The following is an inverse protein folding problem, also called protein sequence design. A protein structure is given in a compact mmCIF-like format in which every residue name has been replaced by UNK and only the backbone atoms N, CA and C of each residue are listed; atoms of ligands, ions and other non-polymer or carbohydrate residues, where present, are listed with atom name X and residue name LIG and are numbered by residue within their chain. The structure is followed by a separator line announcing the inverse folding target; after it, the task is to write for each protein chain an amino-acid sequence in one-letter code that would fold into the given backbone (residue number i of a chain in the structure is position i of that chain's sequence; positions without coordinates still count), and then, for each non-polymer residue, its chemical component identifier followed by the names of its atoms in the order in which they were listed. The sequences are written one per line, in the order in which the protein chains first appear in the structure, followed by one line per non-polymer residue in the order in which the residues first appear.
data_IF_391326161848
#
_entry.id   IF_391326161848
#
_cell.length_a   1.000
_cell.length_b   1.000
_cell.length_c   1.000
_cell.angle_alpha   90.00
_cell.angle_beta   90.00
_cell.angle_gamma   90.00
#
_symmetry.space_group_name_H-M   'P 1'
#
loop_
_entity.id
_entity.type
_entity.pdbx_description
1 polymer ?
#
# COMPACT_ATOMS: atom_id res chain seq x y z
N UNK A 1 -40.57 41.57 19.35
CA UNK A 1 -39.56 40.82 19.59
C UNK A 1 -38.77 39.39 18.84
N UNK A 2 -39.28 38.58 18.87
CA UNK A 2 -39.08 37.31 18.38
C UNK A 2 -38.57 37.35 16.98
N UNK A 3 -39.32 38.21 16.38
CA UNK A 3 -38.76 38.24 14.40
C UNK A 3 -37.44 39.27 14.22
N UNK A 4 -37.79 40.06 14.62
CA UNK A 4 -36.36 40.77 14.74
C UNK A 4 -34.64 39.90 15.21
N UNK A 5 -35.34 39.17 16.06
CA UNK A 5 -33.85 38.47 16.74
C UNK A 5 -33.26 37.27 15.52
N UNK A 6 -34.42 36.20 14.84
CA UNK A 6 -34.26 35.61 13.81
C UNK A 6 -33.55 36.20 12.99
N UNK A 7 -33.81 37.53 12.42
CA UNK A 7 -33.02 38.74 11.19
C UNK A 7 -31.74 38.95 11.45
N UNK A 8 -31.56 39.14 12.80
CA UNK A 8 -30.12 39.82 13.25
C UNK A 8 -29.34 38.02 13.59
N UNK A 9 -29.73 36.64 13.77
CA UNK A 9 -28.69 35.61 13.64
C UNK A 9 -29.00 35.52 12.36
N UNK A 10 -29.33 35.35 11.46
CA UNK A 10 -29.35 35.17 10.05
C UNK A 10 -28.40 35.90 9.12
N UNK A 11 -28.24 37.41 9.43
CA UNK A 11 -27.56 38.03 8.87
C UNK A 11 -26.18 37.90 9.63
N UNK A 12 -25.60 37.76 10.73
CA UNK A 12 -24.61 37.52 11.37
C UNK A 12 -23.87 36.31 10.89
N UNK A 13 -24.76 35.22 10.46
CA UNK A 13 -24.30 34.09 9.84
C UNK A 13 -23.81 34.46 8.33
N UNK A 14 -24.19 35.11 7.52
CA UNK A 14 -23.46 35.23 6.36
C UNK A 14 -22.56 36.28 6.75
N UNK A 15 -22.69 37.24 7.80
CA UNK A 15 -21.56 37.97 7.67
C UNK A 15 -19.91 37.20 8.22
N UNK A 16 -20.30 36.41 9.17
CA UNK A 16 -19.33 35.44 9.66
C UNK A 16 -18.73 34.47 8.29
N UNK A 17 -19.53 34.04 7.76
CA UNK A 17 -19.51 33.51 6.49
C UNK A 17 -18.64 33.81 5.34
N UNK A 18 -19.12 35.27 4.41
CA UNK A 18 -18.51 36.30 3.85
C UNK A 18 -16.62 36.40 4.52
N UNK A 19 -16.92 36.77 5.89
CA UNK A 19 -15.22 37.09 6.67
C UNK A 19 -14.46 35.66 6.44
N UNK A 20 -15.01 34.77 7.03
CA UNK A 20 -14.30 33.29 6.82
C UNK A 20 -13.78 32.82 4.72
N UNK A 21 -14.68 33.18 4.25
CA UNK A 21 -14.55 33.04 2.88
C UNK A 21 -13.22 33.78 2.27
N UNK A 22 -13.18 35.34 3.08
CA UNK A 22 -12.87 36.32 2.26
C UNK A 22 -11.09 36.06 2.88
N UNK A 23 -10.84 35.42 4.51
CA UNK A 23 -9.89 35.02 5.19
C UNK A 23 -9.46 34.16 4.55
N UNK A 24 -10.28 32.45 4.06
CA UNK A 24 -9.87 31.52 3.58
C UNK A 24 -8.54 31.88 1.92
N UNK A 25 -9.58 32.79 1.07
CA UNK A 25 -8.99 33.39 -0.23
C UNK A 25 -7.85 33.94 0.04
N UNK A 26 -7.71 34.53 0.93
CA UNK A 26 -6.15 35.49 1.34
C UNK A 26 -5.14 34.43 1.77
N UNK A 27 -5.62 33.35 2.70
CA UNK A 27 -4.33 32.30 2.70
C UNK A 27 -4.05 31.39 1.61
N UNK A 28 -5.36 31.15 0.51
CA UNK A 28 -4.82 30.45 -0.62
C UNK A 28 -3.71 31.05 -1.56
N UNK A 29 -4.06 32.44 -1.64
CA UNK A 29 -3.29 33.53 -2.59
C UNK A 29 -1.64 33.33 -1.71
N UNK A 30 -1.74 33.55 -0.05
CA UNK A 30 -0.42 33.76 0.23
C UNK A 30 0.51 31.62 -0.09
N UNK A 31 -0.25 31.35 0.41
CA UNK A 31 -0.15 29.56 -0.09
C UNK A 31 0.54 29.64 -1.38
N UNK A 32 -0.24 29.94 -2.26
CA UNK A 32 0.15 29.83 -3.87
C UNK A 32 1.10 31.06 -4.02
N UNK A 33 1.66 32.07 -3.93
CA UNK A 33 2.89 33.33 -3.87
C UNK A 33 4.05 32.54 -3.17
N UNK A 34 3.64 31.98 -2.24
CA UNK A 34 5.01 30.91 -1.05
C UNK A 34 5.42 30.21 -2.32
N UNK A 35 5.03 29.28 -2.28
CA UNK A 35 4.72 28.09 -3.28
C UNK A 35 5.67 28.81 -4.77
N UNK A 36 5.11 29.67 -5.46
CA UNK A 36 5.53 30.03 -6.75
C UNK A 36 7.00 30.59 -6.48
N UNK A 37 7.52 31.31 -5.42
CA UNK A 37 8.79 31.99 -4.91
C UNK A 37 9.98 31.28 -4.53
N UNK A 38 9.48 29.91 -3.98
CA UNK A 38 10.00 29.13 -3.31
C UNK A 38 10.47 27.66 -4.70
N UNK A 39 9.24 27.57 -5.27
CA UNK A 39 9.61 26.67 -6.48
C UNK A 39 10.55 27.17 -7.63
N UNK A 40 10.61 28.47 -8.03
CA UNK A 40 11.57 29.53 -8.94
C UNK A 40 13.01 29.40 -8.47
N UNK A 41 13.10 29.57 -6.36
CA UNK A 41 14.29 29.39 -6.44
C UNK A 41 14.86 28.19 -6.56
N UNK A 42 14.25 26.62 -6.20
CA UNK A 42 14.39 25.59 -6.57
C UNK A 42 14.53 25.13 -7.95
N UNK A 43 14.09 26.11 -8.91
CA UNK A 43 14.21 25.60 -10.43
C UNK A 43 15.38 26.08 -10.72
N UNK A 44 15.56 27.18 -10.75
CA UNK A 44 16.84 27.64 -11.04
C UNK A 44 18.10 26.96 -10.50
N UNK A 45 18.09 26.36 -9.09
CA UNK A 45 19.27 25.67 -8.84
C UNK A 45 19.43 24.24 -9.38
N UNK A 46 18.29 23.79 -9.89
CA UNK A 46 17.97 22.56 -10.45
C UNK A 46 18.64 22.87 -11.59
N UNK A 47 18.28 23.66 -11.97
CA UNK A 47 18.61 23.93 -13.91
C UNK A 47 20.30 24.30 -13.42
N UNK A 48 20.97 24.78 -12.76
CA UNK A 48 21.92 24.72 -12.72
C UNK A 48 22.60 23.72 -11.89
N UNK A 49 22.65 22.79 -11.20
CA UNK A 49 23.19 21.66 -10.62
C UNK A 49 22.90 20.36 -11.67
N UNK A 50 22.07 20.27 -12.89
CA UNK A 50 21.62 19.35 -13.55
C UNK A 50 23.06 19.48 -14.36
N UNK A 51 23.69 20.81 -14.97
CA UNK A 51 25.21 20.87 -15.49
C UNK A 51 25.80 20.42 -15.71
N UNK A 52 26.01 19.79 -14.01
CA UNK A 52 27.33 19.02 -13.54
C UNK A 52 26.66 17.61 -13.24
N UNK A 53 26.09 18.01 -12.69
CA UNK A 53 25.39 16.25 -11.74
C UNK A 53 24.18 15.40 -12.47
N UNK A 54 23.76 14.52 -12.62
CA UNK A 54 22.55 13.71 -12.80
C UNK A 54 22.04 13.32 -11.49
N UNK A 55 20.93 13.23 -11.34
CA UNK A 55 19.71 13.23 -10.02
C UNK A 55 18.88 12.81 -10.07
N UNK A 56 18.71 11.23 -10.10
CA UNK A 56 17.06 10.93 -10.44
C UNK A 56 16.41 10.57 -9.07
N UNK A 57 14.93 11.55 -9.02
CA UNK A 57 14.26 10.81 -7.54
C UNK A 57 13.03 10.36 -8.19
N UNK A 58 12.37 9.78 -6.64
CA UNK A 58 10.94 8.81 -7.62
C UNK A 58 9.92 9.60 -6.49
N UNK A 59 9.23 10.19 -7.14
CA UNK A 59 7.61 10.62 -6.86
C UNK A 59 6.54 9.63 -6.25
N UNK A 60 6.51 9.31 -5.40
CA UNK A 60 5.40 8.34 -4.16
C UNK A 60 4.24 8.86 -4.05
N UNK A 61 2.54 8.60 -4.00
CA UNK A 61 1.61 9.06 -4.47
C UNK A 61 1.08 9.77 -2.68
N UNK A 62 0.45 10.98 -3.02
CA UNK A 62 0.07 11.66 -1.15
C UNK A 62 -1.24 11.10 -1.71
N UNK A 63 -1.94 11.10 0.21
CA UNK A 63 -1.21 10.86 1.34
C UNK A 63 -0.65 9.90 1.60
N UNK A 64 -0.95 8.44 0.73
CA UNK A 64 -1.02 6.93 0.74
C UNK A 64 0.32 7.01 -0.67
N UNK A 65 1.63 6.22 -0.27
CA UNK A 65 1.74 5.61 -1.21
C UNK A 65 3.26 4.91 -0.82
N UNK A 66 2.78 3.43 -1.07
CA UNK A 66 4.57 2.46 -0.77
C UNK A 66 5.53 3.34 -0.93
N UNK A 67 6.53 2.96 0.14
CA UNK A 67 7.81 3.35 0.14
C UNK A 67 8.20 2.35 -0.95
N UNK A 68 9.22 3.04 -1.87
CA UNK A 68 10.04 2.51 -2.91
C UNK A 68 11.24 1.28 -2.35
N UNK A 69 10.51 0.17 -2.50
CA UNK A 69 11.34 -0.87 -1.33
C UNK A 69 12.81 -1.15 -2.32
N UNK A 70 13.04 -1.20 -3.16
CA UNK A 70 14.02 -1.10 -4.16
C UNK A 70 15.26 -0.24 -4.44
N UNK A 71 15.28 1.01 -2.93
CA UNK A 71 15.95 2.63 -2.85
C UNK A 71 17.39 1.63 -3.16
N UNK A 72 17.61 0.75 -2.79
CA UNK A 72 19.25 0.66 -2.44
C UNK A 72 19.87 -0.29 -4.03
N UNK A 73 19.16 -1.29 -4.51
CA UNK A 73 19.43 -2.13 -5.84
C UNK A 73 19.07 -0.86 -6.88
N UNK A 74 18.30 -0.10 -7.12
CA UNK A 74 18.50 0.53 -8.04
C UNK A 74 19.57 1.96 -8.04
N UNK A 75 19.42 2.55 -6.68
CA UNK A 75 20.94 3.53 -6.77
C UNK A 75 22.25 2.75 -7.00
N UNK A 76 22.47 1.17 -7.24
CA UNK A 76 23.65 0.76 -7.12
C UNK A 76 23.24 0.54 -9.08
N UNK A 77 22.05 0.22 -9.86
CA UNK A 77 21.76 0.22 -11.32
C UNK A 77 22.11 1.31 -11.93
N UNK A 78 21.93 2.20 -11.40
CA UNK A 78 21.82 3.94 -11.68
C UNK A 78 23.85 4.67 -11.52
N UNK A 79 24.33 3.81 -10.82
CA UNK A 79 25.94 4.61 -10.70
C UNK A 79 26.97 4.15 -11.89
N UNK A 80 26.67 2.88 -12.33
CA UNK A 80 27.52 2.94 -13.87
C UNK A 80 27.32 3.84 -14.91
N UNK A 81 26.26 4.60 -15.00
CA UNK A 81 25.59 5.41 -15.64
C UNK A 81 25.99 6.90 -15.38
N UNK A 82 26.21 7.11 -14.41
CA UNK A 82 27.08 8.58 -13.29
C UNK A 82 25.50 8.91 -13.01
N UNK A 83 24.26 8.40 -12.84
CA UNK A 83 23.06 8.84 -12.07
C UNK A 83 23.43 8.49 -10.55
N UNK A 84 22.92 9.58 -9.75
CA UNK A 84 22.94 9.13 -8.30
C UNK A 84 21.27 9.29 -8.29
N UNK A 85 21.30 8.41 -7.41
CA UNK A 85 19.58 8.63 -6.79
C UNK A 85 19.44 9.38 -5.51
N UNK A 86 18.72 10.30 -5.81
CA UNK A 86 18.27 11.14 -4.76
C UNK A 86 17.10 10.73 -3.63
N UNK A 87 16.69 9.68 -3.39
CA UNK A 87 15.45 9.07 -2.44
C UNK A 87 14.13 9.39 -3.53
N UNK A 88 12.96 9.10 -2.67
CA UNK A 88 11.69 9.61 -2.98
C UNK A 88 11.26 10.71 -2.09
N UNK A 89 10.27 11.08 -2.60
CA UNK A 89 9.58 11.97 -1.98
C UNK A 89 7.71 11.95 -2.28
N UNK A 90 6.97 12.51 -1.55
CA UNK A 90 6.28 12.51 -1.37
C UNK A 90 5.27 14.26 -1.90
N UNK A 91 4.35 14.12 -2.43
CA UNK A 91 3.76 15.72 -2.47
C UNK A 91 2.94 16.28 -1.24
N UNK A 92 2.56 17.37 -1.25
CA UNK A 92 1.61 17.62 -0.39
C UNK A 92 0.02 16.98 -1.31
N UNK A 93 -0.90 16.85 -0.44
CA UNK A 93 -2.27 16.58 -0.68
C UNK A 93 -2.89 17.90 -0.56
N UNK A 94 -2.73 19.01 -0.02
CA UNK A 94 -3.10 20.33 0.13
C UNK A 94 -2.76 21.31 -1.24
N UNK A 95 -3.65 21.51 -1.91
CA UNK A 95 -3.09 22.55 -3.36
C UNK A 95 -2.43 23.67 -2.62
N UNK A 96 -1.35 23.78 -3.65
CA UNK A 96 -0.36 24.96 -3.38
C UNK A 96 0.80 25.04 -2.66
N UNK A 97 0.61 23.68 -1.76
CA UNK A 97 1.25 23.63 -0.41
C UNK A 97 2.78 23.22 -1.03
N UNK A 98 3.57 24.08 -0.37
CA UNK A 98 4.91 23.77 -0.96
C UNK A 98 5.91 22.48 -0.05
N UNK A 99 6.92 21.13 -0.42
CA UNK A 99 6.64 20.61 0.33
C UNK A 99 8.39 20.55 0.23
N UNK A 100 8.98 20.04 1.36
CA UNK A 100 10.71 20.27 1.03
C UNK A 100 11.80 19.76 -0.44
N UNK A 101 12.19 20.95 -1.28
CA UNK A 101 12.51 21.36 -2.27
C UNK A 101 11.89 20.47 -3.23
N UNK A 102 10.54 19.89 -3.18
CA UNK A 102 9.81 19.18 -3.93
C UNK A 102 10.06 19.48 -5.18
N UNK A 103 10.48 21.18 -5.63
CA UNK A 103 10.46 21.48 -7.45
C UNK A 103 11.98 21.06 -7.62
N UNK A 104 13.06 21.45 -6.77
CA UNK A 104 14.12 20.85 -7.11
C UNK A 104 14.03 19.55 -7.55
N UNK A 105 13.58 18.18 -6.77
CA UNK A 105 13.37 17.06 -7.18
C UNK A 105 12.97 16.94 -8.56
N UNK A 106 11.86 17.58 -8.72
CA UNK A 106 10.83 17.20 -9.86
C UNK A 106 11.98 17.60 -11.07
N UNK A 107 12.56 19.02 -10.88
CA UNK A 107 13.15 19.55 -11.96
C UNK A 107 14.35 18.94 -12.53
N UNK A 108 15.16 18.22 -11.25
CA UNK A 108 16.27 17.40 -11.54
C UNK A 108 16.04 16.20 -12.27
N UNK A 109 14.88 15.44 -11.77
CA UNK A 109 14.38 14.16 -12.37
C UNK A 109 13.74 14.29 -13.73
N UNK A 110 13.12 15.67 -14.08
CA UNK A 110 12.60 15.82 -15.21
C UNK A 110 14.24 15.89 -16.60
N UNK A 111 15.22 16.73 -15.68
CA UNK A 111 16.54 16.91 -16.46
C UNK A 111 16.87 15.32 -16.73
N UNK A 112 17.06 14.51 -15.92
CA UNK A 112 17.78 13.25 -15.80
C UNK A 112 16.70 12.61 -17.53
N UNK A 113 15.51 12.43 -17.35
CA UNK A 113 14.54 12.04 -17.89
C UNK A 113 14.79 12.49 -19.64
N UNK A 114 15.41 13.22 -19.43
CA UNK A 114 15.48 14.40 -21.13
C UNK A 114 16.65 14.08 -21.20
N UNK A 115 17.50 13.64 -20.29
CA UNK A 115 18.95 13.29 -21.21
C UNK A 115 19.11 11.31 -21.63
N UNK A 116 18.15 10.60 -20.66
CA UNK A 116 18.25 8.87 -20.71
C UNK A 116 16.92 8.60 -21.12
N UNK A 117 16.14 9.30 -21.13
CA UNK A 117 14.66 8.98 -21.43
C UNK A 117 13.76 8.73 -20.50
N UNK A 118 12.23 8.57 -20.26
CA UNK A 118 12.09 7.90 -19.24
C UNK A 118 11.74 6.58 -19.14
N UNK A 119 11.71 6.15 -20.30
CA UNK A 119 11.58 4.74 -20.15
C UNK A 119 13.14 4.23 -19.62
N UNK A 120 13.92 4.53 -20.05
CA UNK A 120 15.33 3.97 -19.60
C UNK A 120 14.72 3.70 -17.72
N UNK A 121 14.21 4.79 -17.10
CA UNK A 121 14.06 4.92 -15.45
C UNK A 121 13.08 3.38 -15.40
N UNK A 122 12.06 3.88 -16.31
CA UNK A 122 11.17 2.57 -16.15
C UNK A 122 11.90 1.43 -15.81
N UNK A 123 12.74 1.09 -17.00
CA UNK A 123 13.11 -0.44 -17.00
C UNK A 123 14.34 -0.39 -16.03
N UNK A 124 14.62 0.77 -15.50
CA UNK A 124 15.87 0.47 -14.49
C UNK A 124 15.25 0.18 -13.13
N UNK A 125 14.02 0.41 -12.73
CA UNK A 125 12.56 0.34 -11.66
C UNK A 125 12.37 -0.94 -11.93
N UNK A 126 12.36 -1.71 -12.40
CA UNK A 126 11.50 -3.02 -12.90
C UNK A 126 12.98 -3.70 -12.80
N UNK A 127 14.15 -3.20 -13.36
CA UNK A 127 15.30 -4.06 -12.91
C UNK A 127 15.76 -4.46 -11.49
N UNK A 128 15.72 -3.08 -10.89
CA UNK A 128 16.18 -3.14 -9.06
C UNK A 128 14.96 -3.83 -8.74
N UNK A 129 13.68 -3.59 -8.89
CA UNK A 129 12.52 -4.38 -8.19
C UNK A 129 12.72 -6.21 -8.19
N UNK A 130 13.56 -6.41 -9.48
CA UNK A 130 13.70 -7.85 -9.75
C UNK A 130 14.96 -8.09 -8.80
N UNK A 131 15.76 -7.44 -8.69
CA UNK A 131 16.71 -7.63 -7.74
C UNK A 131 16.64 -7.79 -6.59
N UNK A 132 15.77 -6.85 -5.81
CA UNK A 132 15.41 -6.47 -4.62
C UNK A 132 14.15 -7.76 -4.30
N UNK A 133 14.05 -8.36 -4.74
CA UNK A 133 12.86 -9.70 -4.79
C UNK A 133 13.69 -10.96 -4.40
N UNK A 134 14.75 -10.89 -5.33
CA UNK A 134 15.99 -11.91 -5.39
C UNK A 134 16.54 -12.36 -4.40
N UNK A 135 16.91 -10.60 -3.63
CA UNK A 135 17.89 -10.40 -2.75
C UNK A 135 17.18 -10.49 -0.98
N UNK A 136 16.23 -10.41 -1.32
CA UNK A 136 15.32 -10.39 0.00
C UNK A 136 14.18 -11.42 -0.22
N UNK A 137 14.80 -12.97 0.06
CA UNK A 137 13.70 -14.00 -0.54
C UNK A 137 13.02 -14.52 1.12
N UNK A 138 13.65 -13.86 2.42
CA UNK A 138 12.40 -13.90 3.03
C UNK A 138 11.72 -12.65 3.67
N UNK A 139 11.48 -11.37 2.71
CA UNK A 139 10.47 -10.23 2.79
C UNK A 139 9.04 -11.20 2.53
N UNK A 140 8.52 -11.15 3.76
CA UNK A 140 6.66 -11.31 3.77
C UNK A 140 5.97 -10.03 3.32
N UNK A 141 5.32 -9.87 2.27
CA UNK A 141 4.37 -9.20 1.69
C UNK A 141 3.30 -9.47 2.44
N UNK A 142 2.52 -8.05 2.33
CA UNK A 142 0.98 -8.34 3.37
C UNK A 142 0.09 -7.12 2.86
N UNK A 143 -0.83 -7.07 3.05
CA UNK A 143 -2.22 -6.32 2.77
C UNK A 143 -1.80 -4.69 2.38
N UNK A 144 -1.08 -4.49 3.74
CA UNK A 144 -0.55 -2.99 3.90
C UNK A 144 0.27 -2.50 2.61
N UNK A 145 1.08 -3.19 1.65
CA UNK A 145 1.95 -2.80 0.93
C UNK A 145 0.86 -3.18 -0.79
N UNK A 146 0.78 -1.46 -0.92
CA UNK A 146 -0.05 -1.39 -2.18
C UNK A 146 0.37 -1.83 -3.06
N UNK A 147 -0.78 -2.19 -4.33
CA UNK A 147 -0.27 -3.45 -4.99
C UNK A 147 -0.02 -4.94 -4.92
N UNK A 148 -0.11 -5.25 -4.10
CA UNK A 148 -0.23 -6.58 -4.47
C UNK A 148 -1.14 -6.96 -4.88
N UNK A 149 -1.06 -7.97 -5.34
CA UNK A 149 -2.60 -8.89 -6.17
C UNK A 149 -2.76 -10.38 -5.22
N UNK A 150 -3.32 -10.45 -4.58
CA UNK A 150 -3.94 -11.90 -4.09
C UNK A 150 -4.31 -12.53 -5.22
N UNK A 151 -3.82 -13.66 -4.84
CA UNK A 151 -4.23 -14.95 -6.02
C UNK A 151 -5.57 -15.77 -5.16
N UNK A 152 -6.89 -15.57 -6.29
CA UNK A 152 -7.87 -16.27 -6.19
C UNK A 152 -7.65 -17.63 -5.74
N UNK A 153 -7.60 -18.24 -4.97
CA UNK A 153 -7.49 -19.56 -4.11
C UNK A 153 -8.81 -20.36 -3.76
N UNK A 154 -9.80 -21.29 -4.10
CA UNK A 154 -10.60 -21.93 -4.31
C UNK A 154 -10.73 -22.69 -2.82
N UNK A 155 -9.92 -22.05 -1.67
CA UNK A 155 -9.46 -23.43 -0.99
C UNK A 155 -10.92 -24.34 0.46
N UNK A 156 -11.90 -23.41 -0.05
CA UNK A 156 -12.48 -23.72 1.54
C UNK A 156 -13.81 -24.62 0.66
N UNK A 157 -13.57 -24.34 -0.54
CA UNK A 157 -14.71 -24.84 -1.50
C UNK A 157 -13.93 -26.22 -1.85
N UNK A 158 -12.58 -26.61 -1.91
CA UNK A 158 -12.13 -27.80 -2.27
C UNK A 158 -11.85 -28.53 -0.56
N UNK A 159 -11.51 -27.91 0.75
CA UNK A 159 -11.35 -28.16 1.95
C UNK A 159 -13.44 -28.79 1.82
N UNK A 160 -14.55 -28.63 1.61
CA UNK A 160 -15.27 -28.72 1.78
C UNK A 160 -16.16 -30.36 1.30
N UNK A 161 -15.69 -30.13 -0.01
CA UNK A 161 -15.49 -31.16 -0.85
C UNK A 161 -15.28 -32.76 -0.44
N UNK A 162 -14.06 -32.49 0.61
CA UNK A 162 -13.42 -33.58 1.27
C UNK A 162 -13.91 -33.82 2.55
N UNK A 163 -13.76 -32.87 3.17
CA UNK A 163 -14.07 -32.72 4.59
C UNK A 163 -15.45 -33.59 5.12
N UNK A 164 -15.28 -34.00 5.86
CA UNK A 164 -16.74 -34.64 6.38
C UNK A 164 -16.73 -34.26 8.00
N UNK A 165 -17.86 -33.30 8.45
CA UNK A 165 -18.36 -33.27 9.76
C UNK A 165 -18.00 -34.33 10.52
N UNK A 166 -17.61 -34.38 11.75
CA UNK A 166 -17.25 -35.76 12.34
C UNK A 166 -18.82 -35.86 13.12
N UNK A 167 -19.61 -37.00 13.51
CA UNK A 167 -20.39 -37.79 13.02
C UNK A 167 -21.52 -36.99 14.04
N UNK A 168 -20.72 -36.87 15.47
CA UNK A 168 -21.31 -35.99 16.48
C UNK A 168 -21.62 -34.41 16.96
N UNK A 169 -20.94 -34.25 15.25
CA UNK A 169 -20.57 -32.50 15.25
C UNK A 169 -21.96 -31.84 15.48
N UNK A 170 -22.69 -30.88 16.40
CA UNK A 170 -24.04 -29.90 16.16
C UNK A 170 -23.66 -29.22 15.27
N UNK A 171 -25.15 -29.34 13.97
CA UNK A 171 -25.01 -28.38 13.33
C UNK A 171 -26.32 -26.84 13.68
N UNK A 172 -26.11 -25.81 13.24
CA UNK A 172 -26.86 -24.63 13.40
C UNK A 172 -27.00 -23.25 12.09
N UNK A 173 -28.20 -23.70 12.26
CA UNK A 173 -28.43 -22.71 10.61
C UNK A 173 -28.53 -21.19 11.11
N UNK A 174 -28.18 -21.06 12.48
CA UNK A 174 -28.68 -19.60 13.39
C UNK A 174 -26.98 -19.24 13.57
N UNK A 175 -26.10 -20.06 14.03
CA UNK A 175 -24.91 -19.88 14.80
C UNK A 175 -23.78 -20.62 14.23
N UNK A 176 -22.71 -19.86 13.64
CA UNK A 176 -21.72 -20.70 12.96
C UNK A 176 -20.57 -20.54 13.34
N UNK A 177 -19.89 -21.84 13.24
CA UNK A 177 -18.10 -21.47 14.06
C UNK A 177 -17.61 -21.46 13.07
N UNK A 178 -16.71 -20.61 13.50
CA UNK A 178 -15.28 -20.19 12.53
C UNK A 178 -13.89 -20.88 12.88
N UNK A 179 -13.15 -20.79 11.80
CA UNK A 179 -11.74 -21.48 12.03
C UNK A 179 -10.84 -20.66 11.25
N UNK A 180 -9.59 -19.60 12.05
CA UNK A 180 -9.14 -18.67 11.08
C UNK A 180 -7.74 -19.44 11.07
N UNK A 181 -7.34 -19.10 9.53
CA UNK A 181 -6.15 -19.69 9.60
C UNK A 181 -4.84 -18.79 8.99
N UNK A 182 -4.18 -18.50 9.71
CA UNK A 182 -2.93 -17.33 8.81
C UNK A 182 -1.58 -17.94 8.45
N UNK A 183 -0.75 -17.75 7.73
CA UNK A 183 -0.15 -18.45 7.16
C UNK A 183 0.88 -17.78 6.26
N UNK A 184 2.06 -18.22 5.90
CA UNK A 184 2.31 -17.77 4.26
C UNK A 184 2.98 -18.19 3.35
N UNK A 185 2.34 -18.02 2.03
CA UNK A 185 2.47 -18.74 0.93
C UNK A 185 3.36 -17.94 0.02
N UNK A 186 4.91 -19.14 -0.05
CA UNK A 186 5.93 -18.49 -0.80
C UNK A 186 5.72 -18.58 -2.27
N UNK A 187 7.32 -18.02 -2.93
CA UNK A 187 7.15 -18.10 -4.30
C UNK A 187 6.53 -18.85 -5.46
N UNK A 188 6.60 -20.02 -4.97
CA UNK A 188 6.51 -21.49 -5.59
C UNK A 188 5.17 -21.82 -4.98
N UNK A 189 4.22 -20.94 -4.15
CA UNK A 189 2.95 -21.81 -3.65
C UNK A 189 2.91 -22.89 -2.82
N UNK A 190 4.17 -22.84 -1.62
CA UNK A 190 3.83 -23.46 -0.81
C UNK A 190 3.70 -22.77 0.37
N UNK A 191 2.47 -23.61 1.04
CA UNK A 191 2.24 -22.78 2.28
C UNK A 191 2.92 -22.93 3.93
N UNK A 192 3.54 -21.99 4.40
CA UNK A 192 4.66 -22.10 5.80
C UNK A 192 3.59 -21.38 6.91
N UNK A 193 4.71 -21.43 8.01
CA UNK A 193 4.51 -20.83 9.39
C UNK A 193 2.73 -20.18 9.44
N UNK A 194 2.08 -21.86 9.89
CA UNK A 194 0.72 -21.92 9.68
C UNK A 194 0.07 -21.75 11.29
N UNK A 195 -0.91 -20.80 11.55
CA UNK A 195 -1.21 -20.69 12.86
C UNK A 195 -2.89 -20.97 13.12
N UNK A 196 -3.33 -21.59 13.55
CA UNK A 196 -5.01 -21.39 13.42
C UNK A 196 -5.59 -21.07 14.42
N UNK A 197 -6.49 -20.25 14.81
CA UNK A 197 -7.58 -19.84 15.87
C UNK A 197 -8.82 -20.13 15.56
N UNK A 198 -9.76 -21.06 16.46
CA UNK A 198 -10.69 -21.47 16.65
C UNK A 198 -12.12 -20.19 17.21
N UNK A 199 -13.15 -20.43 17.01
CA UNK A 199 -14.20 -20.05 17.63
C UNK A 199 -15.48 -20.91 17.34
N UNK A 200 -15.53 -21.81 18.22
CA UNK A 200 -16.68 -22.89 18.26
C UNK A 200 -17.93 -22.40 19.47
N UNK A 201 -18.75 -21.86 18.46
CA UNK A 201 -20.46 -21.76 19.25
C UNK A 201 -20.56 -22.14 20.37
N UNK A 202 -20.69 -23.63 19.81
CA UNK A 202 -21.43 -24.29 20.25
C UNK A 202 -20.51 -25.43 21.26
N UNK A 203 -20.46 -25.18 22.54
CA UNK A 203 -19.74 -25.90 23.44
C UNK A 203 -19.28 -27.17 23.57
N UNK A 204 -20.22 -28.22 22.90
CA UNK A 204 -19.66 -29.67 22.79
C UNK A 204 -19.23 -29.61 21.26
N UNK A 205 -18.81 -28.97 20.68
CA UNK A 205 -18.71 -29.29 19.55
C UNK A 205 -17.09 -28.81 19.50
N UNK A 206 -16.22 -28.48 20.96
CA UNK A 206 -14.74 -27.71 21.25
C UNK A 206 -14.00 -28.93 21.53
N UNK A 207 -14.42 -30.15 21.69
CA UNK A 207 -13.97 -31.90 21.67
C UNK A 207 -13.65 -32.20 20.26
N UNK A 208 -14.27 -31.52 19.07
CA UNK A 208 -13.72 -31.74 17.47
C UNK A 208 -12.58 -30.49 17.23
N UNK A 209 -12.20 -29.66 18.25
CA UNK A 209 -11.42 -28.79 17.70
C UNK A 209 -10.19 -29.33 16.98
N UNK A 210 -9.57 -30.14 17.80
CA UNK A 210 -8.20 -30.89 17.82
C UNK A 210 -8.13 -31.54 16.06
N UNK A 211 -8.93 -32.21 15.59
CA UNK A 211 -9.34 -33.01 14.46
C UNK A 211 -9.69 -31.90 13.62
N UNK A 212 -10.56 -30.76 13.46
CA UNK A 212 -10.55 -30.11 12.47
C UNK A 212 -9.61 -29.07 12.50
N UNK A 213 -9.13 -28.57 13.19
CA UNK A 213 -7.53 -27.44 12.82
C UNK A 213 -6.60 -28.64 12.25
N UNK A 214 -6.25 -29.73 12.99
CA UNK A 214 -5.50 -30.88 12.20
C UNK A 214 -5.55 -31.28 10.62
N UNK A 215 -6.52 -30.94 10.16
CA UNK A 215 -7.42 -31.43 8.75
C UNK A 215 -7.39 -30.18 7.77
N UNK A 216 -7.65 -28.98 8.68
CA UNK A 216 -7.11 -27.88 7.66
C UNK A 216 -5.77 -27.67 7.61
N UNK A 217 -5.14 -27.60 8.74
CA UNK A 217 -3.19 -27.83 8.65
C UNK A 217 -3.23 -28.25 7.49
N UNK A 218 -3.54 -29.67 7.77
CA UNK A 218 -3.09 -30.86 6.78
C UNK A 218 -3.21 -30.38 5.19
N UNK A 219 -4.44 -29.81 5.21
CA UNK A 219 -5.24 -29.79 3.39
C UNK A 219 -4.27 -27.88 3.29
N UNK A 220 -4.24 -27.07 4.07
CA UNK A 220 -3.52 -25.96 3.87
C UNK A 220 -2.17 -26.35 3.15
N UNK A 221 -1.35 -27.52 4.21
CA UNK A 221 0.38 -27.67 3.41
C UNK A 221 -0.01 -28.87 2.42
N UNK A 222 -1.19 -29.37 2.07
CA UNK A 222 -0.81 -30.11 0.60
C UNK A 222 -1.89 -29.10 -0.70
N UNK A 223 -2.29 -28.07 -0.40
CA UNK A 223 -3.13 -27.59 -1.36
C UNK A 223 -2.19 -27.03 -1.86
N UNK A 224 -2.36 -26.56 -3.47
CA UNK A 224 -1.55 -26.30 -4.42
C UNK A 224 -2.01 -24.54 -4.87
N UNK A 225 -1.16 -23.88 -3.87
CA UNK A 225 -1.79 -22.49 -3.45
C UNK A 225 -0.45 -21.83 -5.06
N UNK A 226 -1.92 -20.75 -5.95
CA UNK A 226 -1.07 -19.77 -6.41
C UNK A 226 -0.26 -19.19 -6.06
N UNK A 227 0.40 -18.59 -5.58
CA UNK A 227 1.60 -17.15 -5.19
C UNK A 227 0.82 -15.95 -5.46
N UNK A 228 0.76 -14.93 -4.55
CA UNK A 228 0.09 -13.85 -4.67
C UNK A 228 1.62 -13.34 -5.54
N UNK A 229 0.97 -11.67 -6.20
CA UNK A 229 2.19 -11.06 -7.07
C UNK A 229 2.35 -9.89 -6.61
N UNK A 230 3.65 -9.57 -6.53
CA UNK A 230 4.03 -7.59 -6.83
C UNK A 230 4.36 -6.85 -8.01
N UNK A 231 3.82 -6.29 -9.01
CA UNK A 231 3.59 -5.72 -9.85
C UNK A 231 4.18 -7.37 -10.82
N UNK A 232 3.12 -8.20 -10.60
CA UNK A 232 3.32 -9.12 -11.75
C UNK A 232 4.26 -10.50 -11.23
N UNK A 233 4.96 -9.81 -10.38
CA UNK A 233 6.43 -11.15 -9.83
C UNK A 233 5.98 -11.91 -8.34
N UNK A 234 5.78 -13.04 -8.84
CA UNK A 234 5.15 -13.85 -7.17
C UNK A 234 5.93 -13.73 -6.02
N UNK A 235 6.12 -13.25 -5.05
CA UNK A 235 6.48 -13.23 -3.64
C UNK A 235 6.01 -13.79 -2.43
N UNK A 236 6.83 -14.07 -1.98
CA UNK A 236 6.74 -14.53 -0.45
C UNK A 236 5.53 -13.29 0.51
N UNK A 237 4.59 -14.03 0.85
CA UNK A 237 3.21 -13.11 0.87
C UNK A 237 2.43 -13.88 2.22
N UNK A 238 1.77 -12.76 3.38
CA UNK A 238 0.92 -13.30 4.51
C UNK A 238 -0.52 -13.51 3.63
N UNK A 239 -1.23 -14.73 4.04
CA UNK A 239 -2.76 -15.00 3.73
C UNK A 239 -3.75 -15.55 5.39
N UNK A 240 -4.40 -14.70 4.99
CA UNK A 240 -5.53 -15.21 6.14
C UNK A 240 -6.66 -16.04 5.34
N UNK A 241 -6.89 -16.82 5.80
CA UNK A 241 -8.57 -17.67 5.07
C UNK A 241 -9.04 -17.75 6.26
N UNK A 242 -10.77 -17.69 6.19
CA UNK A 242 -11.94 -17.88 7.13
C UNK A 242 -12.39 -19.36 6.32
N UNK A 243 -12.63 -20.49 7.87
CA UNK A 243 -13.54 -21.75 7.43
C UNK A 243 -14.69 -21.53 8.52
N UNK A 244 -16.12 -21.43 7.79
CA UNK A 244 -17.20 -21.12 8.16
C UNK A 244 -17.50 -22.68 8.70
N UNK A 245 -18.30 -23.16 9.68
CA UNK A 245 -18.70 -24.64 10.19
C UNK A 245 -20.04 -24.19 10.31
N UNK A 246 -20.78 -25.11 9.74
CA UNK A 246 -22.51 -24.74 10.44
C UNK A 246 -22.21 -25.35 11.60
#
# INVERSE_FOLDING_TARGET
MKKLSALFLVFNSFFLHSQLDSLQKKRLEEISKNFEKKCNADKEKALEDSKTKTIYYINTPAPYGDNFLQEKEFSEILKPFGISFGGSWMESDIAGFYSSNQCYKSFMTKSAENRFGEHFFEEKIDEALNLFIKNNPDKIFDYRIERIKFSENNFEIDFWKRFKLPKNYIKSNEISSKVYAFFTIDKDGKAENIDLESDFKIKSNLEFEKQILSAIKNKIIKYNWKPNTYKGLAVKSLQSITITFP
#
